data_IF_735752587585
#
_entry.id   IF_735752587585
#
_cell.length_a   1.000
_cell.length_b   1.000
_cell.length_c   1.000
_cell.angle_alpha   90.00
_cell.angle_beta   90.00
_cell.angle_gamma   90.00
#
_symmetry.space_group_name_H-M   'P 1'
#
loop_
_entity.id
_entity.type
_entity.pdbx_description
1 polymer ?
#
# COMPACT_ATOMS: atom_id res chain seq x y z
N UNK A 1 -7.00 -18.94 3.78
CA UNK A 1 -8.03 -17.84 2.51
C UNK A 1 -7.82 -17.57 1.46
N UNK A 2 -8.55 -18.61 1.03
CA UNK A 2 -8.68 -19.33 -0.57
C UNK A 2 -9.38 -18.19 -1.31
N UNK A 3 -10.39 -17.42 -1.05
CA UNK A 3 -11.43 -16.77 -1.72
C UNK A 3 -10.46 -15.73 -2.08
N UNK A 4 -9.72 -14.91 -2.38
CA UNK A 4 -8.66 -13.69 -2.45
C UNK A 4 -7.42 -14.23 -2.72
N UNK A 5 -7.00 -14.94 -3.01
CA UNK A 5 -5.33 -15.76 -3.48
C UNK A 5 -5.13 -15.27 -5.22
N UNK A 6 -5.97 -15.12 -5.67
CA UNK A 6 -6.03 -14.94 -7.16
C UNK A 6 -5.17 -13.01 -7.30
N UNK A 7 -5.67 -12.05 -5.82
CA UNK A 7 -4.92 -11.27 -5.85
C UNK A 7 -3.57 -11.22 -5.26
N UNK A 8 -3.13 -12.20 -4.85
CA UNK A 8 -1.96 -12.28 -4.06
C UNK A 8 -1.15 -12.62 -5.39
N UNK A 9 -1.14 -13.86 -6.30
CA UNK A 9 -0.87 -14.35 -7.22
C UNK A 9 -0.77 -13.04 -8.21
N UNK A 10 -1.73 -12.34 -8.23
CA UNK A 10 -1.12 -11.53 -9.20
C UNK A 10 -0.51 -10.05 -8.84
N UNK A 11 -0.39 -9.90 -7.29
CA UNK A 11 0.73 -8.75 -6.96
C UNK A 11 1.71 -9.52 -6.70
N UNK A 12 2.32 -10.43 -7.09
CA UNK A 12 3.75 -10.96 -6.95
C UNK A 12 3.98 -12.27 -7.87
N UNK A 13 3.27 -11.64 -9.29
CA UNK A 13 3.77 -12.49 -10.58
C UNK A 13 4.43 -11.57 -10.99
N UNK A 14 5.70 -11.90 -11.93
CA UNK A 14 6.01 -11.40 -13.35
C UNK A 14 5.42 -10.17 -13.80
N UNK A 15 5.55 -8.96 -13.98
CA UNK A 15 4.86 -8.33 -14.67
C UNK A 15 4.75 -8.55 -15.95
N UNK A 16 3.50 -8.66 -16.47
CA UNK A 16 2.89 -8.67 -18.07
C UNK A 16 2.92 -7.13 -18.56
N UNK A 17 4.04 -6.15 -19.17
CA UNK A 17 3.74 -5.03 -19.40
C UNK A 17 2.75 -5.89 -21.07
N UNK A 18 1.99 -5.11 -21.30
CA UNK A 18 1.27 -4.64 -22.40
C UNK A 18 1.29 -3.82 -23.14
N UNK A 19 1.92 -2.46 -23.16
CA UNK A 19 2.05 -1.65 -23.48
C UNK A 19 3.20 -0.40 -22.60
N UNK A 20 3.86 0.29 -23.74
CA UNK A 20 4.97 0.98 -23.03
C UNK A 20 5.28 2.05 -23.86
N UNK A 21 5.34 3.32 -23.38
CA UNK A 21 5.24 4.36 -24.24
C UNK A 21 6.27 5.82 -23.78
N UNK A 22 6.97 6.28 -24.34
CA UNK A 22 7.72 7.40 -23.99
C UNK A 22 7.61 8.25 -24.47
N UNK A 23 7.27 9.74 -24.19
CA UNK A 23 7.37 11.03 -24.57
C UNK A 23 7.93 12.08 -24.04
N UNK A 24 8.84 12.71 -24.26
CA UNK A 24 9.42 14.20 -24.45
C UNK A 24 8.60 15.21 -24.55
N UNK A 25 8.19 16.45 -23.30
CA UNK A 25 7.89 17.05 -23.69
C UNK A 25 8.36 18.42 -23.20
N UNK A 26 8.50 19.89 -23.69
CA UNK A 26 9.29 20.91 -23.52
C UNK A 26 9.75 21.04 -22.03
N UNK A 27 8.94 19.97 -20.71
CA UNK A 27 8.52 20.47 -19.40
C UNK A 27 8.92 19.58 -18.92
N UNK A 28 8.65 17.89 -18.95
CA UNK A 28 8.99 17.00 -18.58
C UNK A 28 8.88 15.46 -19.61
N UNK A 29 9.71 14.13 -19.01
CA UNK A 29 9.59 13.35 -19.74
C UNK A 29 7.96 12.65 -19.06
N UNK A 30 7.38 12.61 -20.03
CA UNK A 30 6.08 10.94 -19.72
C UNK A 30 6.62 9.28 -20.04
N UNK A 31 6.09 8.60 -19.37
CA UNK A 31 6.64 7.45 -19.40
C UNK A 31 5.47 6.72 -18.79
N UNK A 32 5.00 6.22 -19.39
CA UNK A 32 3.29 5.45 -19.39
C UNK A 32 3.41 3.97 -19.82
N UNK A 33 3.01 3.06 -18.29
CA UNK A 33 2.86 1.38 -19.04
C UNK A 33 1.95 1.35 -18.73
N UNK A 34 1.34 0.17 -19.12
CA UNK A 34 0.05 -0.65 -19.46
C UNK A 34 0.45 -2.02 -18.67
N UNK A 35 -0.28 -2.61 -17.82
CA UNK A 35 0.15 -4.08 -16.93
C UNK A 35 -1.13 -4.71 -17.49
N UNK A 36 -1.33 -5.99 -17.69
CA UNK A 36 -2.32 -6.74 -17.66
C UNK A 36 -2.37 -8.05 -16.72
N UNK A 37 -3.77 -7.85 -16.03
CA UNK A 37 -3.62 -9.12 -14.75
C UNK A 37 -4.67 -10.21 -15.36
N UNK A 38 -3.94 -11.37 -16.00
CA UNK A 38 -5.20 -12.07 -16.86
C UNK A 38 -5.78 -12.85 -16.27
N UNK A 39 -5.39 -12.98 -14.45
CA UNK A 39 -6.36 -13.79 -13.32
C UNK A 39 -7.54 -13.30 -13.31
N UNK A 40 -7.34 -11.92 -13.17
CA UNK A 40 -8.08 -10.50 -12.27
C UNK A 40 -9.60 -9.82 -13.69
N UNK A 41 -8.80 -9.47 -14.74
CA UNK A 41 -8.99 -9.04 -15.93
C UNK A 41 -8.37 -7.70 -15.59
N UNK A 42 -8.05 -7.21 -14.75
CA UNK A 42 -7.79 -6.20 -14.77
C UNK A 42 -6.52 -5.54 -15.61
N UNK A 43 -7.09 -4.33 -15.94
CA UNK A 43 -5.91 -3.42 -16.45
C UNK A 43 -5.15 -2.11 -15.88
N UNK A 44 -3.87 -2.04 -15.78
CA UNK A 44 -3.43 -0.71 -14.81
C UNK A 44 -2.54 -0.01 -15.62
N UNK A 45 -2.73 0.98 -15.96
CA UNK A 45 -2.53 1.77 -16.21
C UNK A 45 -1.54 2.97 -15.35
N UNK A 46 -0.11 3.13 -15.55
CA UNK A 46 0.70 4.20 -15.01
C UNK A 46 1.12 5.37 -15.74
N UNK A 47 1.08 6.35 -15.35
CA UNK A 47 1.80 7.60 -16.08
C UNK A 47 3.15 8.32 -15.06
N UNK A 48 4.33 8.45 -15.49
CA UNK A 48 5.15 8.72 -15.18
C UNK A 48 5.19 10.44 -15.69
N UNK A 49 5.32 11.63 -14.86
CA UNK A 49 5.80 12.67 -15.45
C UNK A 49 7.06 12.78 -14.99
N UNK A 50 8.10 13.11 -15.75
CA UNK A 50 9.39 13.58 -14.78
C UNK A 50 9.69 14.84 -15.00
N UNK A 51 10.16 15.77 -14.28
CA UNK A 51 10.08 17.56 -14.55
C UNK A 51 12.23 16.97 -14.42
N UNK A 52 12.56 18.26 -14.68
CA UNK A 52 13.93 18.69 -14.80
C UNK A 52 14.51 18.65 -13.74
N UNK A 53 13.67 19.18 -12.05
CA UNK A 53 13.91 19.70 -11.14
C UNK A 53 13.41 18.75 -10.21
N UNK A 54 13.44 17.28 -10.66
CA UNK A 54 13.15 16.30 -9.95
C UNK A 54 11.90 15.76 -9.45
N UNK A 55 10.77 16.33 -10.00
CA UNK A 55 9.26 15.96 -9.43
C UNK A 55 8.49 15.03 -10.43
N UNK A 56 8.08 14.27 -9.86
CA UNK A 56 7.75 13.28 -10.30
C UNK A 56 6.19 13.11 -10.34
N UNK A 57 5.40 13.65 -11.04
CA UNK A 57 4.16 12.82 -11.33
C UNK A 57 3.46 11.66 -11.70
N UNK A 58 3.02 11.31 -10.84
CA UNK A 58 2.24 9.76 -10.82
C UNK A 58 0.84 9.77 -11.17
N UNK A 59 0.39 8.82 -12.15
CA UNK A 59 -1.04 9.14 -12.38
C UNK A 59 -1.37 7.47 -12.82
N UNK A 60 -2.26 7.02 -12.01
CA UNK A 60 -3.19 6.04 -11.84
C UNK A 60 -4.22 5.35 -12.19
N UNK A 61 -4.45 4.88 -13.62
CA UNK A 61 -5.93 4.57 -13.61
C UNK A 61 -6.38 2.60 -13.96
N UNK A 62 -7.03 2.37 -13.24
CA UNK A 62 -7.12 1.05 -12.93
C UNK A 62 -8.45 0.46 -13.89
N UNK A 63 -8.82 -0.37 -14.87
CA UNK A 63 -9.96 -0.70 -15.16
C UNK A 63 -10.08 -2.19 -15.46
N UNK A 64 -11.19 -2.89 -15.02
CA UNK A 64 -11.44 -4.02 -15.29
C UNK A 64 -12.58 -4.80 -16.48
N UNK A 65 -12.64 -5.89 -16.92
CA UNK A 65 -12.86 -6.10 -18.29
C UNK A 65 -14.08 -7.11 -18.03
N UNK A 66 -13.94 -7.97 -16.80
CA UNK A 66 -14.64 -9.06 -16.34
C UNK A 66 -15.66 -8.44 -15.33
N UNK A 67 -16.97 -9.20 -15.34
CA UNK A 67 -18.40 -8.63 -14.66
C UNK A 67 -18.15 -9.01 -13.32
N UNK A 68 -17.55 -9.79 -13.13
CA UNK A 68 -17.70 -10.52 -11.80
C UNK A 68 -16.31 -10.42 -10.85
N UNK A 69 -15.77 -9.76 -11.56
CA UNK A 69 -14.16 -9.14 -10.02
C UNK A 69 -14.02 -9.64 -9.03
N UNK A 70 -13.66 -10.31 -8.09
CA UNK A 70 -13.69 -11.04 -6.72
C UNK A 70 -13.41 -9.22 -6.30
N UNK A 71 -14.07 -8.98 -4.76
CA UNK A 71 -13.48 -7.79 -4.02
C UNK A 71 -11.77 -7.49 -3.87
N UNK A 72 -11.27 -6.24 -3.83
CA UNK A 72 -9.88 -6.18 -3.88
C UNK A 72 -9.79 -5.71 -1.97
N UNK A 73 -8.31 -6.42 -2.07
CA UNK A 73 -8.01 -6.02 -0.60
C UNK A 73 -7.18 -5.05 -0.64
N UNK A 74 -6.72 -4.40 -1.32
CA UNK A 74 -5.65 -3.13 -1.88
C UNK A 74 -5.31 -2.70 -2.65
N UNK A 75 -5.64 -1.17 -3.62
CA UNK A 75 -5.70 -0.78 -4.59
C UNK A 75 -4.26 -0.07 -3.92
N UNK A 76 -2.87 -0.17 -4.71
CA UNK A 76 -1.89 0.84 -4.49
C UNK A 76 -0.41 0.38 -4.97
N UNK A 77 -0.04 1.14 -5.01
CA UNK A 77 1.97 1.37 -5.22
C UNK A 77 3.12 0.80 -4.02
N UNK A 78 3.70 -0.52 -4.11
CA UNK A 78 4.80 -0.41 -3.30
C UNK A 78 5.90 -0.54 -3.74
N UNK A 79 6.75 0.01 -2.70
CA UNK A 79 7.96 0.29 -3.40
C UNK A 79 8.90 0.46 -2.01
N UNK A 80 10.54 -0.09 -1.94
CA UNK A 80 11.18 -0.34 -1.08
C UNK A 80 12.36 1.18 -1.26
N UNK A 81 12.42 1.34 -0.18
CA UNK A 81 13.64 2.71 0.07
C UNK A 81 14.43 2.25 0.96
N UNK A 82 15.47 2.73 0.89
CA UNK A 82 17.04 3.02 1.85
C UNK A 82 16.35 3.21 3.02
N UNK A 83 17.17 2.20 4.29
CA UNK A 83 16.54 1.82 5.80
C UNK A 83 17.44 3.54 6.14
N UNK A 84 17.77 4.51 5.62
CA UNK A 84 18.33 5.61 6.13
C UNK A 84 17.21 6.72 6.32
N UNK A 85 16.29 6.65 5.43
CA UNK A 85 15.04 7.10 5.55
C UNK A 85 14.58 6.70 7.13
N UNK A 86 14.51 7.53 8.40
CA UNK A 86 14.27 6.93 9.62
C UNK A 86 12.72 7.87 10.40
N UNK A 87 12.44 8.83 9.89
CA UNK A 87 11.69 10.01 10.01
C UNK A 87 10.31 9.96 8.97
N UNK A 88 9.31 9.74 9.57
CA UNK A 88 7.68 10.34 8.89
C UNK A 88 7.35 11.13 9.43
N UNK A 89 7.20 12.39 8.72
CA UNK A 89 5.67 13.61 8.33
C UNK A 89 4.75 13.64 8.19
N UNK A 90 3.55 13.59 8.25
CA UNK A 90 2.17 13.43 7.33
C UNK A 90 1.55 14.35 8.11
N UNK A 91 0.34 14.84 7.36
CA UNK A 91 -0.59 15.38 7.37
C UNK A 91 -2.05 14.60 6.78
N UNK A 92 -2.97 13.74 7.74
CA UNK A 92 -3.48 13.06 7.77
C UNK A 92 -4.57 12.81 9.15
N UNK A 93 -4.97 11.31 8.80
CA UNK A 93 -5.49 10.88 10.27
C UNK A 93 -4.42 10.43 11.28
N UNK A 94 -4.24 10.39 12.55
CA UNK A 94 -3.98 9.91 13.14
C UNK A 94 -4.35 10.30 14.89
N UNK A 95 -2.95 9.74 16.20
CA UNK A 95 -1.30 9.34 15.63
C UNK A 95 -1.80 7.92 15.56
N UNK A 96 -2.54 7.61 16.19
CA UNK A 96 -2.88 5.96 15.78
C UNK A 96 -3.27 5.29 14.21
N UNK A 97 -3.03 3.95 14.07
CA UNK A 97 -3.36 3.21 12.74
C UNK A 97 -5.17 3.57 12.31
N UNK A 98 -5.30 3.74 11.34
CA UNK A 98 -6.78 4.01 11.23
C UNK A 98 -7.24 2.75 9.44
N UNK A 99 -8.18 2.60 9.64
CA UNK A 99 -8.46 1.91 8.29
C UNK A 99 -10.34 2.63 8.03
N UNK A 100 -10.70 2.16 6.64
CA UNK A 100 -12.01 3.04 5.80
C UNK A 100 -13.11 2.59 6.69
N UNK A 101 -13.26 1.62 7.74
CA UNK A 101 -14.37 1.25 8.88
C UNK A 101 -13.80 1.48 10.31
N UNK A 102 -12.41 1.86 10.98
CA UNK A 102 -11.85 2.21 12.04
C UNK A 102 -11.26 3.37 12.34
N UNK A 103 -11.39 4.69 11.82
CA UNK A 103 -10.68 5.86 11.90
C UNK A 103 -11.34 7.17 12.80
N UNK A 104 -12.70 7.14 13.56
CA UNK A 104 -13.37 7.69 14.08
C UNK A 104 -12.93 9.06 15.01
N UNK A 105 -11.83 7.85 15.71
CA UNK A 105 -10.89 7.89 16.73
C UNK A 105 -9.55 9.17 16.29
N UNK A 106 -9.58 8.83 15.16
CA UNK A 106 -8.23 9.59 14.49
C UNK A 106 -8.56 10.76 13.77
N UNK A 107 -7.98 11.69 14.19
CA UNK A 107 -7.69 12.97 14.15
C UNK A 107 -7.41 13.66 12.48
N UNK A 108 -7.89 14.67 12.51
CA UNK A 108 -6.71 15.45 11.28
C UNK A 108 -6.01 16.23 11.89
N UNK A 109 -4.96 16.10 11.67
CA UNK A 109 -3.52 16.50 12.38
C UNK A 109 -2.36 16.40 11.35
N UNK A 110 -1.46 17.35 11.71
CA UNK A 110 0.07 16.73 11.05
C UNK A 110 0.64 16.02 12.76
N UNK A 111 1.58 14.78 12.29
CA UNK A 111 2.35 14.09 13.05
C UNK A 111 3.11 14.06 12.69
N UNK A 112 4.25 13.53 13.65
CA UNK A 112 6.05 12.75 13.35
C UNK A 112 6.15 11.29 14.21
N UNK A 113 6.53 10.50 13.64
CA UNK A 113 7.18 9.34 13.99
C UNK A 113 7.89 8.82 13.44
N UNK A 114 9.00 7.98 14.03
CA UNK A 114 10.34 7.54 13.66
C UNK A 114 9.57 5.99 13.15
N UNK A 115 9.78 5.57 12.14
CA UNK A 115 9.15 4.41 11.29
C UNK A 115 9.22 3.55 11.75
N UNK A 116 10.30 3.52 12.90
CA UNK A 116 10.85 2.02 13.36
C UNK A 116 9.47 2.29 15.13
N UNK A 117 9.05 3.19 15.39
CA UNK A 117 8.31 3.10 16.60
C UNK A 117 6.65 2.83 15.76
N UNK A 118 6.42 2.75 14.32
CA UNK A 118 5.11 2.37 13.37
C UNK A 118 5.11 0.84 13.46
N UNK A 119 5.19 -0.09 14.15
CA UNK A 119 5.27 -1.70 14.29
C UNK A 119 3.89 -1.80 15.58
N UNK A 120 2.86 -2.14 14.91
CA UNK A 120 1.83 -2.74 16.32
C UNK A 120 2.23 -4.49 16.51
N UNK A 121 2.65 -4.36 17.70
CA UNK A 121 3.50 -5.77 18.24
C UNK A 121 1.80 -6.57 18.36
N UNK A 122 0.76 -7.37 17.26
CA UNK A 122 -0.17 -7.83 17.73
C UNK A 122 0.62 -9.35 18.10
N UNK A 123 -0.11 -10.04 18.84
CA UNK A 123 0.12 -11.41 19.34
C UNK A 123 0.52 -12.27 17.99
N UNK A 124 -0.49 -12.14 17.07
CA UNK A 124 -0.08 -12.77 15.71
C UNK A 124 0.26 -11.98 14.92
N UNK A 125 1.10 -11.45 14.49
CA UNK A 125 1.95 -10.53 13.11
C UNK A 125 0.72 -10.48 11.93
N UNK A 126 0.22 -9.48 11.85
CA UNK A 126 -0.58 -9.24 10.90
C UNK A 126 -0.79 -7.81 10.28
N UNK A 127 -1.05 -7.26 9.07
CA UNK A 127 -1.19 -6.26 8.27
C UNK A 127 -1.53 -4.92 9.80
N UNK A 128 -1.26 -3.71 9.91
CA UNK A 128 -0.62 -3.02 11.16
C UNK A 128 -0.23 -1.73 10.52
N UNK A 129 -0.54 -0.52 11.41
CA UNK A 129 -0.07 0.84 10.78
C UNK A 129 -0.84 1.52 9.76
N UNK A 130 -2.00 1.25 8.66
CA UNK A 130 -2.48 1.71 8.20
C UNK A 130 -2.92 3.50 8.38
N UNK A 131 -2.71 4.26 7.33
CA UNK A 131 -3.30 5.71 7.57
C UNK A 131 -3.89 6.35 6.25
N UNK A 132 -5.41 7.00 6.88
CA UNK A 132 -5.90 7.01 6.04
C UNK A 132 -5.95 8.45 6.21
N UNK A 133 -6.85 9.02 4.83
CA UNK A 133 -7.20 10.71 4.29
C UNK A 133 -6.02 11.48 4.29
N UNK A 134 -4.85 10.67 4.15
CA UNK A 134 -3.52 12.08 4.28
C UNK A 134 -3.38 12.67 2.68
N UNK A 135 -3.10 13.96 3.07
CA UNK A 135 -2.88 14.62 1.91
C UNK A 135 -1.18 14.74 1.38
N UNK A 136 -0.87 14.69 2.64
CA UNK A 136 0.72 14.50 2.45
C UNK A 136 1.59 13.81 3.18
N UNK A 137 2.76 13.23 2.82
CA UNK A 137 3.77 12.81 4.08
C UNK A 137 5.04 12.93 2.95
N UNK A 138 6.36 12.61 3.91
CA UNK A 138 7.63 13.15 3.98
C UNK A 138 7.93 12.21 4.72
N UNK A 139 9.30 11.28 4.25
CA UNK A 139 10.08 10.17 4.61
C UNK A 139 11.58 10.98 4.43
N UNK A 140 12.15 10.86 5.73
CA UNK A 140 13.62 11.81 5.33
C UNK A 140 14.62 11.03 6.68
N UNK A 141 15.99 10.99 6.15
CA UNK A 141 17.02 11.03 6.96
C UNK A 141 17.24 11.78 8.15
N UNK A 142 17.78 11.56 8.82
CA UNK A 142 18.48 12.09 9.98
C UNK A 142 19.13 13.49 9.75
N UNK A 143 19.12 14.31 8.31
CA UNK A 143 19.69 15.51 8.12
C UNK A 143 18.36 16.43 7.34
N UNK A 144 16.85 16.13 7.70
CA UNK A 144 15.98 16.23 7.02
C UNK A 144 16.29 15.91 5.16
N UNK A 145 16.93 15.27 4.68
CA UNK A 145 16.79 15.02 2.82
C UNK A 145 16.24 13.47 2.75
N UNK A 146 15.04 13.92 1.84
CA UNK A 146 14.24 12.69 1.40
C UNK A 146 13.26 12.70 0.45
N UNK A 147 12.01 12.00 0.50
CA UNK A 147 11.08 12.36 -0.32
C UNK A 147 9.91 12.91 0.31
N UNK A 148 9.32 14.15 -0.39
CA UNK A 148 7.96 14.06 -0.23
C UNK A 148 6.42 13.86 -1.11
N UNK A 149 5.82 13.65 -0.60
CA UNK A 149 4.69 12.81 -1.18
C UNK A 149 3.27 13.82 -1.04
N UNK A 150 2.63 13.86 -2.52
CA UNK A 150 1.17 14.94 -1.89
C UNK A 150 0.57 14.22 -2.80
N UNK A 151 -0.40 13.97 -2.47
CA UNK A 151 -1.94 13.93 -3.07
C UNK A 151 -2.35 14.80 -3.92
N UNK A 152 -3.15 13.86 -5.14
CA UNK A 152 -3.70 14.98 -5.60
C UNK A 152 -5.56 15.63 -5.18
N UNK A 153 -6.01 14.50 -4.01
CA UNK A 153 -6.95 14.48 -3.28
C UNK A 153 -6.72 13.60 -2.16
N UNK A 154 -6.40 12.46 -2.28
CA UNK A 154 -5.99 12.28 -0.55
C UNK A 154 -5.78 10.75 -0.81
N UNK A 155 -4.91 10.23 -0.36
CA UNK A 155 -4.50 8.87 -0.47
C UNK A 155 -4.78 8.32 1.19
N UNK A 156 -4.47 6.64 0.83
CA UNK A 156 -3.68 5.75 2.37
C UNK A 156 -2.25 5.18 1.90
N UNK A 157 -1.40 5.07 3.20
CA UNK A 157 -0.08 4.28 2.87
C UNK A 157 0.27 4.02 4.46
N UNK A 158 0.98 2.70 4.13
CA UNK A 158 1.64 1.92 4.91
C UNK A 158 3.06 2.35 5.09
N UNK A 159 3.81 2.17 5.97
CA UNK A 159 5.62 2.51 6.07
C UNK A 159 5.88 1.74 7.20
N UNK A 160 6.82 1.02 7.02
CA UNK A 160 7.49 -0.13 7.64
C UNK A 160 8.71 -0.29 7.84
N UNK A 161 9.69 -1.09 8.95
CA UNK A 161 10.61 -1.48 8.58
C UNK A 161 10.88 -2.90 8.60
N UNK A 162 9.37 -3.48 8.49
CA UNK A 162 9.07 -5.11 8.41
C UNK A 162 8.74 -5.47 7.27
N UNK A 163 8.66 -6.10 6.51
CA UNK A 163 8.47 -6.96 4.97
C UNK A 163 6.98 -7.03 5.16
N UNK A 164 6.16 -6.86 4.36
CA UNK A 164 4.84 -7.51 4.45
C UNK A 164 4.41 -9.05 4.83
N UNK A 165 5.43 -9.51 3.80
CA UNK A 165 5.76 -10.80 3.61
C UNK A 165 6.06 -11.30 4.91
N UNK A 166 6.91 -10.92 6.25
CA UNK A 166 7.03 -11.08 7.35
C UNK A 166 6.15 -10.79 8.13
N UNK A 167 4.71 -10.57 7.72
CA UNK A 167 3.21 -10.09 8.69
C UNK A 167 2.86 -11.37 8.18
N UNK A 168 2.76 -12.29 7.00
CA UNK A 168 2.10 -12.98 6.81
C UNK A 168 2.30 -14.51 7.23
N UNK A 169 0.78 -15.32 8.24
CA UNK A 169 1.22 -16.59 8.36
C UNK A 169 1.44 -17.93 7.10
N UNK A 170 0.97 -17.84 6.52
CA UNK A 170 0.82 -18.97 5.18
C UNK A 170 -0.16 -19.12 5.13
N UNK A 171 -0.41 -20.14 4.19
CA UNK A 171 -1.78 -21.15 3.74
C UNK A 171 -2.53 -21.68 5.25
N UNK A 172 -2.10 -22.06 5.97
CA UNK A 172 -2.40 -22.72 6.77
C UNK A 172 -2.46 -22.19 8.98
N UNK A 173 -4.00 -21.58 9.36
CA UNK A 173 -4.06 -21.15 10.62
C UNK A 173 -3.42 -22.51 11.58
N UNK A 174 -2.80 -23.42 11.00
CA UNK A 174 -3.50 -25.02 12.40
C UNK A 174 -2.04 -25.28 12.72
N UNK A 175 -2.14 -25.16 13.78
CA UNK A 175 -1.09 -24.89 14.84
C UNK A 175 -0.26 -25.93 15.93
N UNK A 176 -0.03 -27.31 14.99
CA UNK A 176 0.43 -28.90 15.43
C UNK A 176 1.99 -28.75 15.29
N UNK A 177 2.81 -27.75 14.63
CA UNK A 177 4.14 -28.08 14.27
C UNK A 177 4.45 -27.57 15.33
N UNK A 178 5.38 -28.34 15.45
CA UNK A 178 6.88 -27.77 16.83
C UNK A 178 7.52 -26.57 15.88
N UNK A 179 8.21 -25.50 16.57
CA UNK A 179 8.56 -24.30 15.85
C UNK A 179 9.98 -24.71 15.19
N UNK A 180 9.92 -24.68 13.81
CA UNK A 180 11.43 -24.78 13.52
C UNK A 180 11.63 -23.67 12.73
N UNK A 181 12.88 -23.65 11.90
CA UNK A 181 13.63 -22.49 11.37
C UNK A 181 12.27 -22.25 9.96
N UNK A 182 11.58 -22.80 9.82
CA UNK A 182 10.73 -22.39 8.61
C UNK A 182 9.54 -22.15 9.09
N UNK A 183 8.99 -21.72 10.45
CA UNK A 183 7.73 -22.12 11.10
C UNK A 183 7.04 -20.65 10.94
N UNK A 184 6.66 -20.34 9.39
CA UNK A 184 5.36 -18.97 9.33
C UNK A 184 4.97 -18.27 10.80
N UNK A 185 5.76 -16.84 10.53
CA UNK A 185 5.40 -15.49 11.20
C UNK A 185 4.25 -15.77 12.42
N UNK A 186 4.22 -16.78 13.84
CA UNK A 186 3.08 -17.27 14.83
C UNK A 186 3.25 -15.89 16.07
N UNK A 187 4.12 -15.28 16.46
CA UNK A 187 4.27 -14.96 17.25
C UNK A 187 4.91 -13.07 17.06
N UNK A 188 4.35 -12.10 18.19
CA UNK A 188 4.82 -10.64 17.65
C UNK A 188 6.20 -10.99 17.50
N UNK A 189 7.39 -11.68 18.04
CA UNK A 189 8.81 -11.64 18.07
C UNK A 189 9.15 -12.56 16.74
N UNK A 190 8.84 -13.41 15.87
CA UNK A 190 8.83 -13.60 14.99
C UNK A 190 9.13 -12.51 13.29
N UNK A 191 8.23 -11.41 13.21
CA UNK A 191 8.94 -10.42 12.62
C UNK A 191 10.49 -9.74 12.79
N UNK A 192 11.55 -9.51 12.20
CA UNK A 192 12.37 -8.84 12.18
C UNK A 192 12.60 -7.61 11.49
N UNK A 193 12.98 -6.64 12.06
CA UNK A 193 13.22 -5.35 11.19
C UNK A 193 14.25 -5.68 9.91
N UNK A 194 14.26 -5.24 8.86
CA UNK A 194 14.76 -5.04 7.86
C UNK A 194 15.43 -3.63 7.68
N UNK A 195 16.95 -3.44 6.60
CA UNK A 195 17.42 -2.28 6.84
C UNK A 195 17.10 -1.56 5.80
N UNK A 196 15.82 -1.85 5.70
CA UNK A 196 15.07 -0.69 4.16
C UNK A 196 13.63 -0.02 4.76
N UNK A 197 12.76 0.46 3.85
CA UNK A 197 11.96 1.20 4.23
C UNK A 197 10.61 0.55 3.37
N UNK A 198 9.73 -0.11 3.85
CA UNK A 198 8.66 -1.10 3.13
C UNK A 198 7.69 0.23 2.90
N UNK A 199 7.70 0.37 1.75
CA UNK A 199 6.30 1.97 1.41
C UNK A 199 5.29 1.27 0.66
N UNK A 200 3.86 1.63 1.07
CA UNK A 200 2.92 1.34 -0.21
C UNK A 200 2.24 2.53 0.66
N UNK A 201 1.67 3.37 -1.55
CA UNK A 201 0.89 4.19 -1.35
C UNK A 201 -0.29 4.05 -2.40
N UNK A 202 -1.07 4.02 -1.37
CA UNK A 202 -2.76 3.74 -1.53
C UNK A 202 -3.73 4.54 -2.50
N UNK A 203 -4.33 3.92 -3.04
CA UNK A 203 -5.75 4.67 -3.17
C UNK A 203 -6.50 3.89 -1.74
N UNK A 204 -6.62 2.78 -1.73
CA UNK A 204 -7.34 2.69 -0.43
C UNK A 204 -7.12 1.63 -0.34
N UNK A 205 -7.47 0.90 0.88
CA UNK A 205 -7.54 -0.56 1.15
C UNK A 205 -9.06 -0.52 2.20
N UNK A 206 -9.42 -2.08 1.78
CA UNK A 206 -10.46 -2.35 2.12
C UNK A 206 -10.71 -2.52 3.86
N UNK A 207 -11.93 -2.10 4.43
CA UNK A 207 -12.30 -2.34 6.02
C UNK A 207 -11.34 -3.32 6.77
N UNK A 208 -11.74 -3.54 7.88
CA UNK A 208 -10.97 -4.52 8.67
C UNK A 208 -11.89 -5.56 9.21
N UNK A 209 -13.35 -4.85 9.24
CA UNK A 209 -14.45 -5.70 9.66
C UNK A 209 -14.55 -5.79 11.54
N UNK A 210 -15.17 -6.55 11.58
CA UNK A 210 -15.15 -7.40 12.74
C UNK A 210 -16.24 -7.69 13.56
N UNK A 211 -17.74 -7.87 13.18
CA UNK A 211 -19.13 -8.12 13.88
C UNK A 211 -18.75 -9.50 14.22
N UNK A 212 -18.20 -9.83 13.44
CA UNK A 212 -17.56 -11.79 13.86
C UNK A 212 -16.14 -11.85 13.27
N UNK A 213 -15.29 -13.09 14.20
CA UNK A 213 -14.85 -12.99 13.34
C UNK A 213 -14.33 -15.20 13.00
N UNK A 214 -15.43 -15.39 12.60
CA UNK A 214 -15.88 -16.29 11.91
C UNK A 214 -16.51 -16.79 10.78
N UNK A 215 -16.81 -15.36 9.74
CA UNK A 215 -17.43 -15.57 8.60
C UNK A 215 -17.82 -14.13 8.05
N UNK A 216 -18.01 -13.18 9.05
CA UNK A 216 -17.98 -11.82 8.35
C UNK A 216 -17.33 -11.12 7.87
N UNK A 217 -17.66 -10.45 6.56
CA UNK A 217 -16.99 -9.40 6.06
C UNK A 217 -17.38 -8.23 6.39
N UNK A 218 -16.15 -7.18 6.38
CA UNK A 218 -16.77 -5.30 6.00
C UNK A 218 -17.50 -5.39 5.58
N UNK A 219 -18.52 -4.77 5.80
CA UNK A 219 -19.75 -3.65 5.82
C UNK A 219 -19.70 -3.46 4.33
N UNK A 220 -20.42 -3.26 2.94
CA UNK A 220 -20.54 -3.17 1.70
C UNK A 220 -19.76 -1.52 1.09
N UNK A 221 -20.06 -0.81 2.14
CA UNK A 221 -19.29 0.68 2.05
C UNK A 221 -17.43 0.65 2.25
N UNK A 222 -17.59 -0.36 2.87
CA UNK A 222 -15.91 -0.42 3.11
C UNK A 222 -14.97 -1.24 2.44
N UNK A 223 -16.01 -2.08 1.46
CA UNK A 223 -15.35 -2.93 0.75
C UNK A 223 -14.88 -2.26 -0.72
N UNK A 224 -13.63 -2.65 -1.63
CA UNK A 224 -13.14 -1.98 -2.65
C UNK A 224 -13.85 -3.06 -3.91
N UNK A 225 -14.91 -2.51 -4.81
CA UNK A 225 -15.14 -3.48 -5.77
C UNK A 225 -14.65 -2.98 -7.10
N UNK A 226 -14.52 -4.01 -8.34
CA UNK A 226 -14.07 -3.04 -9.39
C UNK A 226 -14.64 -3.35 -10.49
N UNK A 227 -15.98 -2.54 -11.22
CA UNK A 227 -16.90 -3.09 -11.67
C UNK A 227 -16.17 -2.18 -13.58
N UNK A 228 -16.76 -2.91 -14.13
CA UNK A 228 -16.59 -2.93 -15.33
C UNK A 228 -17.16 -1.43 -16.26
N UNK A 229 -16.17 -0.58 -16.84
CA UNK A 229 -16.93 0.59 -16.91
C UNK A 229 -16.42 1.57 -15.81
N UNK A 230 -16.34 1.37 -14.93
CA UNK A 230 -15.89 2.39 -13.69
C UNK A 230 -14.26 2.08 -13.19
N UNK A 231 -14.22 3.27 -13.95
CA UNK A 231 -12.41 3.56 -13.77
C UNK A 231 -11.87 3.68 -12.05
N UNK A 232 -10.82 3.23 -11.24
CA UNK A 232 -10.30 3.89 -10.54
C UNK A 232 -9.03 4.33 -10.96
N UNK A 233 -9.18 6.00 -10.43
CA UNK A 233 -7.99 6.91 -10.78
C UNK A 233 -7.85 7.67 -9.90
N UNK A 234 -6.46 7.45 -9.22
CA UNK A 234 -6.05 8.13 -8.37
C UNK A 234 -4.36 8.44 -8.87
N UNK A 235 -3.85 9.93 -8.09
CA UNK A 235 -2.58 9.88 -8.57
C UNK A 235 -1.91 10.90 -7.21
N UNK A 236 -0.76 11.21 -7.03
CA UNK A 236 0.22 11.29 -6.29
C UNK A 236 1.96 12.45 -7.12
N UNK A 237 2.33 13.51 -6.76
CA UNK A 237 3.83 14.00 -6.71
C UNK A 237 4.73 13.50 -5.64
N UNK A 238 5.88 13.10 -6.39
CA UNK A 238 7.21 12.55 -5.60
C UNK A 238 7.62 13.93 -5.72
N UNK A 239 8.50 14.60 -4.48
CA UNK A 239 9.37 15.56 -4.68
C UNK A 239 10.98 15.14 -3.66
N UNK A 240 11.96 15.78 -4.17
CA UNK A 240 12.79 15.35 -3.51
C UNK A 240 12.60 16.71 -2.12
N UNK A 241 12.95 16.70 -0.83
CA UNK A 241 13.42 17.21 0.18
C UNK A 241 14.68 17.82 0.81
N UNK A 242 14.85 18.54 0.83
CA UNK A 242 16.35 19.32 1.46
C UNK A 242 15.54 20.51 3.18
#
# INVERSE_FOLDING_TARGET
>A
PEKLNIWKEASYQDMDISGFFVRNTRTYTEVKYAYQYKQTGLQWFITYKVSADGIIKVDNKLTVQNDDTPIVPRIGLRMQLTGELTNLLYYGRGPGESYCDRYTSQFLGKYDHLIKDLYEPYVRPQENNHRTNVSWFSITDSENKGLLFIADSKLEFNVSNYLLESLDGGESTHSNAPRTESTNHRHLTDPQREPLVDLFVDQRMMGVGGDNSWGATPHEEYLIRLEKGKDIEYGFTIMPVE
#
